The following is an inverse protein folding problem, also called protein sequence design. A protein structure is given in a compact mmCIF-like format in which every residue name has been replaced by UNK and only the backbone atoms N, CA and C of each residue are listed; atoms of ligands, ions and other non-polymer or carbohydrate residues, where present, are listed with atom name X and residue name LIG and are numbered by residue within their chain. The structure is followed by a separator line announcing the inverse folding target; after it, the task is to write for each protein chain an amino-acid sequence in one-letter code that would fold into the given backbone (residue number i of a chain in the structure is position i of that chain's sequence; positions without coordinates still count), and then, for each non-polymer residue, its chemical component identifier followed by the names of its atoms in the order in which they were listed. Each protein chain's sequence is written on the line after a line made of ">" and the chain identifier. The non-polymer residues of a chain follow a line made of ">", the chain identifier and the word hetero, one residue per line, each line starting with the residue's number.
data_IF_952197095558
#
_entry.id   IF_952197095558
#
_cell.length_a   1.000
_cell.length_b   1.000
_cell.length_c   1.000
_cell.angle_alpha   90.00
_cell.angle_beta   90.00
_cell.angle_gamma   90.00
#
_symmetry.space_group_name_H-M   'P 1'
#
loop_
_entity.id
_entity.type
_entity.pdbx_description
1 polymer ?
#
# COMPACT_ATOMS: atom_id res chain seq x y z
N UNK A 1 -67.46 3.90 -23.47
CA UNK A 1 -67.79 3.25 -22.05
C UNK A 1 -66.48 2.44 -22.26
N UNK A 2 -65.88 2.32 -20.69
CA UNK A 2 -64.61 1.70 -19.98
C UNK A 2 -63.23 1.73 -20.98
N UNK A 3 -62.34 1.22 -19.86
CA UNK A 3 -61.80 1.33 -18.62
C UNK A 3 -60.28 1.82 -18.27
N UNK A 4 -59.81 1.86 -17.15
CA UNK A 4 -58.96 2.37 -16.75
C UNK A 4 -57.72 1.97 -17.09
N UNK A 5 -56.08 2.00 -16.21
CA UNK A 5 -55.42 0.91 -15.60
C UNK A 5 -53.82 1.52 -16.08
N UNK A 6 -53.16 2.45 -15.85
CA UNK A 6 -52.32 2.05 -14.59
C UNK A 6 -50.69 1.70 -14.62
N UNK A 7 -50.08 2.51 -14.39
CA UNK A 7 -48.20 2.55 -13.72
C UNK A 7 -47.34 2.06 -14.85
N UNK A 8 -46.45 2.07 -14.78
CA UNK A 8 -44.77 2.35 -14.47
C UNK A 8 -44.06 1.47 -15.81
N UNK A 9 -42.84 2.52 -16.01
CA UNK A 9 -41.35 3.00 -15.19
C UNK A 9 -40.75 3.88 -15.26
N UNK A 10 -40.38 3.91 -14.41
CA UNK A 10 -39.09 4.97 -13.91
C UNK A 10 -37.83 4.79 -15.10
N UNK A 11 -37.60 5.44 -15.34
CA UNK A 11 -36.58 5.32 -15.89
C UNK A 11 -35.20 5.06 -15.76
N UNK A 12 -34.70 4.34 -15.69
CA UNK A 12 -33.27 3.81 -14.71
C UNK A 12 -32.38 4.86 -15.16
N UNK A 13 -31.75 5.63 -13.72
CA UNK A 13 -30.85 5.65 -12.72
C UNK A 13 -29.37 5.74 -13.52
N UNK A 14 -28.81 7.05 -13.89
CA UNK A 14 -27.63 7.40 -13.77
C UNK A 14 -26.35 6.25 -12.93
N UNK A 15 -26.14 5.83 -13.71
CA UNK A 15 -24.65 4.93 -12.97
C UNK A 15 -23.95 5.12 -13.88
N UNK A 16 -22.61 7.07 -13.42
CA UNK A 16 -21.61 6.75 -14.02
C UNK A 16 -20.65 5.92 -13.36
N UNK A 17 -19.37 5.58 -13.91
CA UNK A 17 -19.02 4.59 -13.92
C UNK A 17 -18.26 4.55 -11.97
N UNK A 18 -18.52 3.37 -11.37
CA UNK A 18 -18.07 3.38 -9.88
C UNK A 18 -15.95 3.09 -10.08
N UNK A 19 -15.87 3.19 -11.35
CA UNK A 19 -14.39 2.55 -11.67
C UNK A 19 -13.41 3.79 -11.73
N UNK A 20 -13.71 4.67 -12.33
CA UNK A 20 -12.68 6.17 -12.22
C UNK A 20 -12.46 6.69 -11.07
N UNK A 21 -13.47 6.51 -10.08
CA UNK A 21 -13.21 6.92 -8.60
C UNK A 21 -11.99 6.33 -7.84
N UNK A 22 -11.94 5.15 -8.08
CA UNK A 22 -11.29 4.19 -6.49
C UNK A 22 -10.01 4.80 -7.13
N UNK A 23 -9.31 4.61 -9.10
CA UNK A 23 -8.25 4.70 -9.21
C UNK A 23 -7.50 6.43 -9.38
N UNK A 24 -8.12 7.33 -9.21
CA UNK A 24 -7.70 8.61 -8.54
C UNK A 24 -7.57 8.78 -7.25
N UNK A 25 -8.53 8.64 -6.40
CA UNK A 25 -8.27 8.32 -5.21
C UNK A 25 -7.30 7.51 -4.55
N UNK A 26 -7.31 6.56 -4.79
CA UNK A 26 -5.63 5.69 -5.05
C UNK A 26 -4.34 6.90 -5.21
N UNK A 27 -4.61 7.36 -6.20
CA UNK A 27 -3.10 8.12 -7.22
C UNK A 27 -3.42 9.44 -5.80
N UNK A 28 -3.69 9.78 -5.61
CA UNK A 28 -4.43 11.27 -4.59
C UNK A 28 -3.55 10.49 -3.21
N UNK A 29 -3.62 9.28 -2.71
CA UNK A 29 -3.90 8.74 -1.26
C UNK A 29 -2.17 8.56 -1.40
N UNK A 30 -1.29 7.91 -2.99
CA UNK A 30 -0.12 7.72 -3.08
C UNK A 30 1.28 9.08 -2.54
N UNK A 31 0.61 10.08 -3.27
CA UNK A 31 0.76 11.26 -2.71
C UNK A 31 1.27 11.61 -1.73
N UNK A 32 0.00 11.67 -1.25
CA UNK A 32 -0.26 12.17 0.53
C UNK A 32 0.36 11.58 1.36
N UNK A 33 0.47 9.51 1.06
CA UNK A 33 1.46 9.46 1.81
C UNK A 33 2.95 9.37 1.68
N UNK A 34 2.84 9.59 0.04
CA UNK A 34 5.00 10.29 0.23
C UNK A 34 5.26 11.29 0.87
N UNK A 35 4.50 12.22 1.02
CA UNK A 35 4.59 13.56 1.84
C UNK A 35 4.99 13.57 2.80
N UNK A 36 3.56 12.89 3.55
CA UNK A 36 3.65 12.42 5.25
C UNK A 36 5.04 11.42 5.41
N UNK A 37 5.29 10.26 4.49
CA UNK A 37 6.21 9.45 4.82
C UNK A 37 7.78 10.54 4.92
N UNK A 38 8.33 11.65 3.80
CA UNK A 38 9.26 12.58 3.49
C UNK A 38 9.44 13.50 4.86
N UNK A 39 8.19 14.45 5.46
CA UNK A 39 7.98 14.83 6.51
C UNK A 39 8.87 13.55 7.94
N UNK A 40 7.90 12.91 7.78
CA UNK A 40 8.27 11.82 9.29
C UNK A 40 9.47 11.17 9.17
N UNK A 41 9.98 10.82 7.98
CA UNK A 41 11.69 10.42 7.81
C UNK A 41 12.11 11.62 7.75
N UNK A 42 12.20 13.10 7.78
CA UNK A 42 13.21 14.05 7.90
C UNK A 42 13.24 14.44 9.48
N UNK A 43 12.06 14.41 10.21
CA UNK A 43 11.86 14.76 11.56
C UNK A 43 12.49 13.39 12.43
N UNK A 44 12.28 12.38 12.06
CA UNK A 44 13.31 11.17 12.87
C UNK A 44 14.56 11.48 12.91
N UNK A 45 15.22 11.66 11.34
CA UNK A 45 16.71 12.48 10.62
C UNK A 45 17.61 13.04 11.88
N UNK A 46 16.20 13.99 12.08
CA UNK A 46 16.74 15.11 13.07
C UNK A 46 16.98 14.93 14.09
N UNK A 47 16.51 13.64 14.77
CA UNK A 47 16.41 13.24 16.22
C UNK A 47 15.12 13.82 16.68
N UNK A 48 13.74 14.06 16.17
CA UNK A 48 12.73 14.89 16.63
C UNK A 48 11.29 13.71 16.09
N UNK A 49 11.23 13.46 17.69
CA UNK A 49 10.28 12.07 17.78
C UNK A 49 8.94 12.93 17.15
N UNK A 50 8.07 12.60 16.24
CA UNK A 50 6.95 12.96 15.33
C UNK A 50 5.34 11.70 15.72
N UNK A 51 4.92 11.56 16.39
CA UNK A 51 3.89 10.27 17.17
C UNK A 51 2.80 10.73 16.03
N UNK A 52 2.67 11.76 16.18
CA UNK A 52 1.48 12.18 15.20
C UNK A 52 1.83 12.00 13.54
N UNK A 53 3.05 12.46 13.62
CA UNK A 53 3.06 12.39 11.93
C UNK A 53 3.49 10.38 11.28
N UNK A 54 3.81 9.83 12.52
CA UNK A 54 4.03 8.31 12.22
C UNK A 54 2.45 7.77 12.11
N UNK A 55 1.63 8.40 13.26
CA UNK A 55 0.53 7.68 13.42
C UNK A 55 -0.77 8.11 11.99
N UNK A 56 -0.49 9.29 11.59
CA UNK A 56 -1.27 9.79 10.52
C UNK A 56 -0.38 8.86 8.95
N UNK A 57 0.70 8.66 8.97
CA UNK A 57 1.32 8.23 8.11
C UNK A 57 0.62 6.59 7.88
N UNK A 58 0.53 5.73 8.87
CA UNK A 58 -0.02 4.32 8.93
C UNK A 58 -1.16 4.77 8.85
N UNK A 59 -2.19 5.80 9.26
CA UNK A 59 -3.34 5.68 9.17
C UNK A 59 -3.42 5.99 7.28
N UNK A 60 -2.83 6.39 6.66
CA UNK A 60 -2.94 6.70 4.96
C UNK A 60 -3.22 5.51 4.46
N UNK A 61 -1.93 4.94 4.61
CA UNK A 61 -1.40 3.26 4.30
C UNK A 61 -2.58 2.46 4.08
N UNK A 62 -3.58 2.63 5.90
CA UNK A 62 -4.24 1.83 5.76
C UNK A 62 -5.28 1.42 5.04
N UNK A 63 -5.89 3.05 4.70
CA UNK A 63 -6.50 3.49 3.81
C UNK A 63 -6.29 2.88 2.40
N UNK A 64 -5.30 3.70 1.93
CA UNK A 64 -4.74 3.35 0.52
C UNK A 64 -4.36 1.48 0.31
N UNK A 65 -4.16 0.39 1.50
CA UNK A 65 -4.32 -0.77 0.92
C UNK A 65 -5.96 -1.23 0.65
N UNK A 66 -6.77 -0.41 0.97
CA UNK A 66 -7.74 -0.79 -0.07
C UNK A 66 -8.22 -0.93 -1.31
N UNK A 67 -6.88 -0.18 -1.71
CA UNK A 67 -7.28 -0.05 -3.10
C UNK A 67 -6.23 -0.94 -3.84
N UNK A 68 -5.69 -1.89 -3.14
CA UNK A 68 -4.48 -2.72 -3.49
C UNK A 68 -5.49 -4.09 -3.61
N UNK A 69 -5.33 -5.31 -4.74
CA UNK A 69 -5.83 -6.23 -4.52
C UNK A 69 -4.83 -7.23 -4.40
N UNK A 70 -4.34 -7.64 -3.34
CA UNK A 70 -3.70 -8.47 -2.62
C UNK A 70 -3.97 -9.55 -1.62
N UNK A 71 -3.28 -10.70 -1.55
CA UNK A 71 -3.63 -11.71 -0.69
C UNK A 71 -2.24 -11.90 0.04
N UNK A 72 -3.08 -12.11 1.29
CA UNK A 72 -1.95 -12.21 2.63
C UNK A 72 -2.01 -13.46 2.94
N UNK A 73 -0.66 -13.42 3.42
CA UNK A 73 0.25 -15.03 3.74
C UNK A 73 -0.33 -15.19 5.58
N UNK A 74 -0.27 -16.19 6.28
CA UNK A 74 -0.38 -16.16 7.36
C UNK A 74 0.89 -15.52 8.00
N UNK A 75 0.98 -15.35 9.32
CA UNK A 75 2.87 -15.09 9.95
C UNK A 75 3.39 -14.23 9.18
N UNK A 76 3.08 -13.76 8.06
CA UNK A 76 3.76 -12.30 7.23
C UNK A 76 3.68 -11.29 8.14
N UNK A 77 2.93 -11.04 8.98
CA UNK A 77 2.45 -9.87 10.22
C UNK A 77 3.61 -9.57 11.01
N UNK A 78 4.17 -11.16 11.63
CA UNK A 78 5.21 -11.11 12.49
C UNK A 78 6.39 -10.98 11.88
N UNK A 79 6.53 -11.53 10.26
CA UNK A 79 8.27 -11.35 9.84
C UNK A 79 8.09 -9.92 9.75
N UNK A 80 6.81 -9.15 9.33
CA UNK A 80 7.70 -7.79 9.04
C UNK A 80 7.51 -6.66 9.84
N UNK A 81 7.48 -7.75 11.67
CA UNK A 81 7.12 -6.57 12.47
C UNK A 81 9.36 -6.45 13.16
N UNK A 82 10.04 -7.08 12.36
CA UNK A 82 11.38 -7.64 12.64
C UNK A 82 12.20 -7.04 11.54
N UNK A 83 11.61 -5.80 11.24
CA UNK A 83 12.37 -4.43 10.67
C UNK A 83 12.89 -4.22 11.63
N UNK A 84 13.91 -2.90 11.40
CA UNK A 84 14.25 -1.72 12.07
C UNK A 84 13.60 -0.22 12.46
N UNK A 85 13.18 -0.02 10.88
CA UNK A 85 12.23 1.12 10.35
C UNK A 85 11.54 1.05 9.62
N UNK A 86 10.52 1.74 10.33
CA UNK A 86 9.27 2.45 9.68
C UNK A 86 9.27 2.64 8.28
N UNK A 87 8.28 2.11 7.13
CA UNK A 87 8.29 2.31 6.22
C UNK A 87 8.03 3.97 5.69
N UNK A 88 7.93 4.44 6.41
CA UNK A 88 8.29 6.11 5.95
C UNK A 88 9.60 6.20 5.54
N UNK A 89 10.54 5.77 5.85
CA UNK A 89 12.35 5.54 5.65
C UNK A 89 12.37 4.88 4.34
N UNK A 90 11.61 4.62 3.16
CA UNK A 90 11.55 4.66 1.87
C UNK A 90 12.06 5.82 1.05
N UNK A 91 11.38 6.46 1.44
CA UNK A 91 11.44 7.81 0.91
C UNK A 91 13.10 8.80 0.52
N UNK A 92 14.25 7.60 1.64
CA UNK A 92 15.15 8.10 2.13
C UNK A 92 16.19 7.68 0.79
N UNK A 93 15.54 6.38 0.62
CA UNK A 93 16.50 5.53 -0.22
C UNK A 93 15.93 5.81 -1.65
N UNK A 94 14.18 5.48 -2.18
CA UNK A 94 13.71 5.78 -2.72
C UNK A 94 13.56 7.55 -3.82
N UNK A 95 13.39 8.57 -2.43
CA UNK A 95 12.77 9.69 -3.34
C UNK A 95 11.44 9.68 -3.05
N UNK A 96 10.45 10.94 -2.37
CA UNK A 96 9.20 10.94 -3.29
C UNK A 96 8.48 10.58 -3.75
N UNK A 97 8.91 11.01 -5.10
CA UNK A 97 8.38 10.71 -6.33
C UNK A 97 8.05 9.45 -6.53
N UNK A 98 9.55 8.63 -6.25
CA UNK A 98 9.35 7.28 -6.82
C UNK A 98 8.90 6.71 -5.56
N UNK A 99 8.60 6.76 -4.46
CA UNK A 99 7.64 5.83 -3.49
C UNK A 99 6.46 6.07 -3.56
N UNK A 100 5.97 7.52 -4.26
CA UNK A 100 4.72 7.56 -4.77
C UNK A 100 3.88 7.02 -5.64
N UNK A 101 4.95 6.94 -7.07
CA UNK A 101 4.97 5.73 -8.08
C UNK A 101 5.05 4.23 -8.02
N UNK A 102 5.46 4.09 -6.62
CA UNK A 102 5.76 2.49 -6.14
C UNK A 102 4.38 2.09 -5.68
N UNK A 103 3.38 3.26 -4.47
CA UNK A 103 2.41 2.73 -4.09
C UNK A 103 1.09 3.11 -5.42
N UNK A 104 1.46 3.74 -6.56
CA UNK A 104 0.85 4.10 -7.67
C UNK A 104 0.60 2.67 -8.38
N UNK A 105 1.63 2.33 -8.38
CA UNK A 105 2.05 1.10 -9.50
C UNK A 105 1.51 -0.36 -8.40
N UNK A 106 1.58 -0.21 -6.95
CA UNK A 106 0.77 -1.32 -6.16
C UNK A 106 -0.14 -1.69 -6.64
N UNK A 107 -1.19 0.09 -6.47
CA UNK A 107 -2.38 -0.87 -7.14
C UNK A 107 -3.00 -0.09 -8.21
N UNK A 108 -2.23 -0.27 -9.25
CA UNK A 108 -2.86 -0.32 -10.38
C UNK A 108 -3.03 -1.99 -10.93
N UNK A 109 -4.22 -2.04 -11.78
CA UNK A 109 -4.28 -3.48 -12.44
C UNK A 109 -3.28 -4.24 -13.09
N UNK A 110 -1.96 -3.08 -13.39
CA UNK A 110 -0.54 -3.96 -14.17
C UNK A 110 0.14 -5.34 -12.91
N UNK A 111 -0.04 -6.08 -13.77
CA UNK A 111 1.17 -7.13 -12.66
C UNK A 111 2.32 -7.82 -13.67
N UNK A 112 3.36 -6.89 -13.40
CA UNK A 112 4.79 -7.38 -13.37
C UNK A 112 5.57 -7.88 -12.12
N UNK A 113 5.73 -9.43 -12.35
CA UNK A 113 6.32 -9.94 -11.01
C UNK A 113 7.53 -9.82 -10.59
N UNK A 114 8.22 -9.51 -12.00
CA UNK A 114 9.58 -9.35 -11.85
C UNK A 114 9.83 -7.89 -10.87
N UNK A 115 9.39 -7.09 -11.70
CA UNK A 115 9.34 -5.77 -10.99
C UNK A 115 8.47 -5.53 -9.67
N UNK A 116 7.70 -6.46 -9.07
CA UNK A 116 7.17 -6.08 -7.69
C UNK A 116 8.28 -7.27 -6.60
N UNK A 117 9.16 -8.18 -7.40
CA UNK A 117 9.81 -8.69 -7.20
C UNK A 117 11.50 -7.95 -6.42
N UNK A 118 11.47 -7.36 -7.49
CA UNK A 118 12.99 -5.90 -7.35
C UNK A 118 12.03 -5.05 -5.98
N UNK A 119 11.03 -4.53 -6.20
CA UNK A 119 10.56 -3.57 -5.28
C UNK A 119 10.12 -4.06 -3.76
N UNK A 120 10.14 -5.20 -3.77
CA UNK A 120 10.13 -6.09 -2.31
C UNK A 120 11.40 -6.36 -1.74
N UNK A 121 12.37 -6.69 -2.47
CA UNK A 121 13.67 -7.06 -2.31
C UNK A 121 14.55 -5.82 -1.60
N UNK A 122 14.43 -4.58 -2.46
CA UNK A 122 14.30 -3.04 -1.86
C UNK A 122 13.75 -2.46 -0.81
N UNK A 123 12.61 -2.94 -0.34
CA UNK A 123 11.59 -2.96 1.14
C UNK A 123 12.80 -3.35 2.01
N UNK A 124 13.03 -4.78 1.67
CA UNK A 124 13.73 -5.64 2.70
C UNK A 124 14.99 -4.81 3.06
N UNK A 125 15.97 -4.78 2.45
CA UNK A 125 17.05 -3.63 2.43
C UNK A 125 17.20 -2.54 2.96
N UNK A 126 15.75 -1.39 2.32
CA UNK A 126 15.78 -0.19 3.17
C UNK A 126 15.13 -0.77 4.28
N UNK A 127 14.51 -1.26 4.81
CA UNK A 127 14.03 -1.49 6.30
C UNK A 127 14.93 -2.07 7.23
N UNK A 128 15.72 -2.49 6.88
CA UNK A 128 16.45 -3.50 7.73
C UNK A 128 16.07 -4.70 8.26
N UNK A 129 15.76 -5.69 7.16
CA UNK A 129 14.95 -6.86 8.16
C UNK A 129 15.79 -7.59 9.01
N UNK A 130 15.37 -8.13 10.23
CA UNK A 130 16.43 -9.33 10.59
C UNK A 130 16.84 -10.80 9.44
N UNK A 131 18.14 -10.81 9.41
CA UNK A 131 17.99 -11.66 9.02
C UNK A 131 17.21 -12.88 8.33
N UNK A 132 16.75 -13.35 9.54
CA UNK A 132 15.71 -14.37 9.58
C UNK A 132 14.55 -14.16 9.01
N UNK A 133 14.06 -13.20 9.05
CA UNK A 133 12.63 -12.75 8.66
C UNK A 133 13.07 -12.06 7.23
N UNK A 134 14.03 -11.73 6.78
CA UNK A 134 14.27 -11.26 5.26
C UNK A 134 14.25 -12.65 4.55
N UNK A 135 14.75 -13.74 5.08
CA UNK A 135 15.04 -15.41 4.56
C UNK A 135 14.04 -15.90 4.10
N UNK A 136 13.11 -15.61 5.24
CA UNK A 136 11.80 -16.18 5.19
C UNK A 136 10.74 -15.21 4.32
N UNK A 137 11.05 -14.37 4.25
CA UNK A 137 10.36 -13.50 3.01
C UNK A 137 10.62 -13.45 2.00
N UNK A 138 11.82 -13.69 1.48
CA UNK A 138 12.41 -14.42 0.15
C UNK A 138 11.82 -15.12 -0.26
N UNK A 139 11.97 -16.48 0.90
CA UNK A 139 11.43 -18.00 0.11
C UNK A 139 9.62 -17.58 -0.34
N UNK A 140 9.19 -16.98 -0.05
CA UNK A 140 7.65 -16.63 -0.03
C UNK A 140 7.95 -15.45 -1.24
N UNK A 141 8.34 -14.76 -1.30
CA UNK A 141 8.37 -14.26 -2.71
C UNK A 141 8.98 -14.99 -4.04
N UNK A 142 9.73 -15.81 -4.11
CA UNK A 142 10.15 -16.52 -5.04
C UNK A 142 9.45 -17.08 -5.73
N UNK A 143 8.59 -17.88 -4.75
CA UNK A 143 7.01 -18.42 -5.16
C UNK A 143 6.14 -17.97 -5.63
N UNK A 144 5.82 -16.79 -4.99
CA UNK A 144 4.50 -15.58 -5.11
C UNK A 144 3.79 -15.29 -6.76
N UNK A 145 2.58 -15.13 -7.03
CA UNK A 145 2.04 -14.57 -7.70
C UNK A 145 2.14 -12.94 -7.19
N UNK A 146 1.00 -12.10 -8.42
CA UNK A 146 1.13 -10.87 -7.93
C UNK A 146 0.49 -10.35 -6.75
N UNK A 147 -0.88 -11.29 -6.58
CA UNK A 147 -1.73 -10.61 -5.18
C UNK A 147 -0.95 -10.96 -4.13
N UNK A 148 -0.38 -12.10 -4.09
CA UNK A 148 0.77 -12.31 -2.75
C UNK A 148 1.83 -11.38 -3.10
N UNK A 149 2.37 -11.11 -3.93
CA UNK A 149 3.88 -9.95 -3.76
C UNK A 149 3.01 -8.79 -3.56
N UNK A 150 1.90 -8.42 -3.94
CA UNK A 150 1.67 -7.18 -3.47
C UNK A 150 1.47 -7.05 -1.75
N UNK A 151 0.59 -8.24 -1.44
CA UNK A 151 0.21 -8.81 0.20
C UNK A 151 1.66 -8.60 0.80
N UNK A 152 2.69 -9.10 0.55
CA UNK A 152 3.88 -9.18 1.23
C UNK A 152 4.00 -7.83 1.15
N UNK A 153 4.63 -6.55 -0.03
CA UNK A 153 4.70 -5.57 -0.06
C UNK A 153 3.89 -4.60 1.34
N UNK A 154 2.74 -5.08 0.76
CA UNK A 154 1.26 -4.02 1.79
C UNK A 154 1.59 -4.39 3.65
N UNK A 155 1.98 -5.59 3.53
CA UNK A 155 2.10 -6.07 4.63
C UNK A 155 3.34 -5.33 5.48
N UNK A 156 4.76 -5.25 4.59
CA UNK A 156 5.96 -4.68 5.00
C UNK A 156 5.64 -3.50 5.16
N UNK A 157 4.64 -2.19 4.92
CA UNK A 157 4.42 -1.18 4.54
C UNK A 157 4.02 -0.84 5.94
N UNK A 158 2.43 -1.50 6.06
CA UNK A 158 1.41 -1.38 7.33
C UNK A 158 2.04 -1.63 8.70
N UNK A 159 2.58 -2.75 8.54
CA UNK A 159 2.97 -3.73 9.88
C UNK A 159 4.61 -2.25 10.92
N UNK A 160 3.93 -2.09 11.91
CA UNK A 160 5.13 -1.08 12.42
C UNK A 160 6.16 -1.99 12.89
N UNK A 161 7.28 -1.30 12.99
CA UNK A 161 8.26 -2.05 13.61
C UNK A 161 8.54 -2.39 14.82
N UNK A 162 9.10 -3.58 15.49
CA UNK A 162 9.18 -3.92 16.94
C UNK A 162 10.15 -3.49 17.73
N UNK A 163 9.44 -2.18 18.24
CA UNK A 163 10.29 -1.53 19.47
C UNK A 163 11.39 -2.06 19.94
#
# INVERSE_FOLDING_TARGET
>A
MSTAGTDLQATSLGQLPRSIDTSQEATSLARDIAVVASISSALDGLGIPCTECRDHFYTLIANYSRHVDAEYTENTAVLASMKKRDAAHLVDAWGEEHFAAALEYLASDTCDVEMLREMFEDILEALEFSREAAEELRGRAARAGCRELRGLILTALIVPPRG
#
